data_IF_993870716819
#
_entry.id   IF_993870716819
#
_cell.length_a   1.000
_cell.length_b   1.000
_cell.length_c   1.000
_cell.angle_alpha   90.00
_cell.angle_beta   90.00
_cell.angle_gamma   90.00
#
_symmetry.space_group_name_H-M   'P 1'
#
loop_
_entity.id
_entity.type
_entity.pdbx_description
1 polymer ?
#
# COMPACT_ATOMS: atom_id res chain seq x y z
N UNK A 1 -19.41 -2.72 -11.44
CA UNK A 1 -19.65 -1.64 -10.73
C UNK A 1 -20.39 -2.53 -9.42
N UNK A 2 -19.41 -2.85 -8.33
CA UNK A 2 -19.76 -3.10 -7.25
C UNK A 2 -21.38 -2.57 -6.58
N UNK A 3 -22.08 -3.56 -6.00
CA UNK A 3 -23.18 -2.56 -5.50
C UNK A 3 -22.55 -1.69 -3.78
N UNK A 4 -22.99 -1.08 -3.53
CA UNK A 4 -22.57 -0.12 -2.60
C UNK A 4 -23.09 -0.98 -0.97
N UNK A 5 -22.08 -1.68 -0.33
CA UNK A 5 -22.51 -2.14 0.95
C UNK A 5 -22.53 -0.83 1.99
N UNK A 6 -23.91 -1.13 2.42
CA UNK A 6 -24.22 0.16 3.59
C UNK A 6 -24.44 -0.55 4.72
N UNK A 7 -24.04 -1.69 5.16
CA UNK A 7 -23.45 -2.42 6.18
C UNK A 7 -22.01 -3.07 6.75
N UNK A 8 -21.04 -3.45 5.62
CA UNK A 8 -20.29 -4.09 5.92
C UNK A 8 -19.19 -2.51 5.09
N UNK A 9 -18.91 -1.76 5.81
CA UNK A 9 -17.86 -0.18 5.43
C UNK A 9 -16.58 -0.40 5.26
N UNK A 10 -16.45 -1.71 6.03
CA UNK A 10 -14.76 -2.20 5.69
C UNK A 10 -14.70 -3.43 5.67
N UNK A 11 -15.17 -3.97 4.29
CA UNK A 11 -14.55 -5.45 3.51
C UNK A 11 -13.13 -6.00 3.46
N UNK A 12 -12.71 -5.20 3.49
CA UNK A 12 -11.21 -5.26 3.60
C UNK A 12 -10.13 -5.05 4.83
N UNK A 13 -11.11 -5.17 6.29
CA UNK A 13 -10.74 -4.61 7.49
C UNK A 13 -9.06 -3.72 7.30
N UNK A 14 -9.57 -2.83 6.75
CA UNK A 14 -8.32 -1.57 6.49
C UNK A 14 -8.26 -0.80 7.99
N UNK A 15 -9.48 -0.72 9.14
CA UNK A 15 -9.34 -0.30 10.10
C UNK A 15 -9.25 -1.43 10.95
N UNK A 16 -9.01 -2.61 11.38
CA UNK A 16 -9.28 -3.32 12.26
C UNK A 16 -8.33 -2.85 13.45
N UNK A 17 -7.39 -2.07 13.33
CA UNK A 17 -6.79 -1.40 14.45
C UNK A 17 -7.53 -0.64 15.40
N UNK A 18 -8.82 -0.22 14.56
CA UNK A 18 -9.62 0.53 15.19
C UNK A 18 -10.71 -0.22 16.09
N UNK A 19 -10.90 -1.49 16.60
CA UNK A 19 -11.80 -1.91 16.71
C UNK A 19 -11.27 -2.10 18.53
N UNK A 20 -11.87 -0.70 18.68
CA UNK A 20 -11.53 -0.68 20.44
C UNK A 20 -12.51 -1.21 21.23
N UNK A 21 -12.74 -2.24 22.08
CA UNK A 21 -14.03 -1.77 23.40
C UNK A 21 -14.11 -1.48 24.37
N UNK A 22 -14.84 -1.41 25.57
CA UNK A 22 -14.80 -0.46 26.45
C UNK A 22 -14.13 -1.31 27.53
N UNK A 23 -14.19 -2.80 27.41
CA UNK A 23 -12.62 -3.37 28.34
C UNK A 23 -11.58 -3.26 27.69
N UNK A 24 -11.07 -3.59 26.61
CA UNK A 24 -10.01 -2.81 26.57
C UNK A 24 -9.04 -1.69 26.68
N UNK A 25 -9.70 -0.61 27.37
CA UNK A 25 -9.30 0.67 27.54
C UNK A 25 -10.20 0.72 29.17
N UNK A 26 -10.52 0.43 29.90
CA UNK A 26 -11.20 0.17 30.85
C UNK A 26 -11.99 -1.01 31.44
N UNK A 27 -10.80 -1.77 32.36
CA UNK A 27 -10.79 -2.92 32.98
C UNK A 27 -10.77 -3.34 34.44
N UNK A 28 -11.64 -3.87 35.57
CA UNK A 28 -11.37 -4.25 36.52
C UNK A 28 -11.40 -5.59 36.51
N UNK A 29 -9.53 -5.44 37.33
CA UNK A 29 -9.19 -7.40 37.95
C UNK A 29 -10.24 -7.65 39.24
N UNK A 30 -10.29 -8.81 38.68
CA UNK A 30 -10.84 -9.90 39.87
C UNK A 30 -10.21 -9.33 41.37
N UNK A 31 -11.05 -9.18 42.06
CA UNK A 31 -11.08 -8.88 43.43
C UNK A 31 -11.22 -7.03 43.83
N UNK A 32 -10.89 -6.34 42.66
CA UNK A 32 -11.59 -4.91 42.57
C UNK A 32 -12.25 -4.84 41.75
N UNK A 33 -13.40 -4.63 42.10
CA UNK A 33 -14.96 -4.32 41.46
C UNK A 33 -15.58 -2.98 41.86
N UNK A 34 -15.46 -2.36 41.05
CA UNK A 34 -16.96 -0.70 41.16
C UNK A 34 -18.19 -1.39 41.56
N UNK A 35 -19.10 -0.59 41.98
CA UNK A 35 -20.71 -1.12 42.20
C UNK A 35 -20.86 -1.30 40.73
N UNK A 36 -21.54 -3.03 40.94
CA UNK A 36 -22.59 -3.27 39.28
C UNK A 36 -22.61 -1.47 38.17
N UNK A 37 -23.63 -0.69 38.67
CA UNK A 37 -24.78 0.02 38.59
C UNK A 37 -23.65 1.14 37.60
N UNK A 38 -22.47 1.61 38.66
CA UNK A 38 -21.21 2.79 37.94
C UNK A 38 -20.15 1.90 36.93
N UNK A 39 -20.46 0.37 36.88
CA UNK A 39 -19.51 -0.62 36.54
C UNK A 39 -20.57 -0.08 34.57
N UNK A 40 -22.20 -0.38 34.74
CA UNK A 40 -22.60 -0.79 33.86
C UNK A 40 -23.15 0.60 33.21
N UNK A 41 -23.19 1.86 33.94
CA UNK A 41 -23.35 3.34 33.35
C UNK A 41 -22.25 3.68 32.41
N UNK A 42 -20.90 3.18 32.95
CA UNK A 42 -19.46 3.81 32.44
C UNK A 42 -20.06 2.95 31.11
N UNK A 43 -19.86 1.51 30.82
CA UNK A 43 -19.88 1.30 29.56
C UNK A 43 -21.11 1.69 28.71
N UNK A 44 -21.98 2.10 28.79
CA UNK A 44 -23.01 2.66 27.96
C UNK A 44 -22.72 4.37 27.78
N UNK A 45 -21.93 4.80 29.08
CA UNK A 45 -21.19 6.08 28.81
C UNK A 45 -20.41 6.29 27.49
N UNK A 46 -19.55 5.33 27.87
CA UNK A 46 -18.23 5.37 26.79
C UNK A 46 -18.89 5.43 25.53
N UNK A 47 -19.63 3.86 25.21
CA UNK A 47 -19.92 4.06 23.75
C UNK A 47 -21.09 4.67 23.23
N UNK A 48 -21.88 5.10 24.03
CA UNK A 48 -22.97 6.50 23.42
C UNK A 48 -21.59 7.71 23.16
N UNK A 49 -20.73 8.11 23.97
CA UNK A 49 -19.98 9.26 23.59
C UNK A 49 -19.27 9.05 22.33
N UNK A 50 -18.74 7.64 22.02
CA UNK A 50 -17.48 7.48 21.10
C UNK A 50 -18.38 7.41 19.77
N UNK A 51 -19.54 6.86 19.66
CA UNK A 51 -20.87 6.84 18.80
C UNK A 51 -21.03 8.02 18.51
N UNK A 52 -21.66 9.40 19.10
CA UNK A 52 -21.78 10.26 19.12
C UNK A 52 -21.26 11.21 18.16
N UNK A 53 -19.47 10.93 18.84
CA UNK A 53 -18.36 12.09 18.34
C UNK A 53 -17.94 11.56 16.89
N UNK A 54 -17.95 9.96 16.80
CA UNK A 54 -17.75 9.53 15.41
C UNK A 54 -18.76 10.10 14.62
N UNK A 55 -19.73 10.28 14.81
CA UNK A 55 -21.46 10.71 14.08
C UNK A 55 -21.40 12.15 13.61
N UNK A 56 -20.94 12.94 14.85
CA UNK A 56 -20.43 14.53 14.47
C UNK A 56 -19.93 14.28 13.93
N UNK A 57 -18.69 14.07 13.42
CA UNK A 57 -17.14 14.18 13.00
C UNK A 57 -17.65 14.10 11.55
N UNK A 58 -18.34 12.90 11.33
CA UNK A 58 -18.76 12.10 9.99
C UNK A 58 -19.51 13.21 9.07
N UNK A 59 -20.56 13.36 10.20
CA UNK A 59 -21.77 14.20 9.83
C UNK A 59 -21.21 15.75 9.17
N UNK A 60 -20.32 16.17 9.63
CA UNK A 60 -19.40 17.73 9.39
C UNK A 60 -18.80 17.79 8.46
N UNK A 61 -17.60 16.69 8.33
CA UNK A 61 -16.48 16.44 7.56
C UNK A 61 -16.43 15.31 6.11
N UNK A 62 -17.38 14.11 6.62
CA UNK A 62 -17.11 12.83 5.90
C UNK A 62 -16.92 13.39 4.49
N UNK A 63 -18.46 13.95 3.86
CA UNK A 63 -18.62 14.37 2.24
C UNK A 63 -17.60 14.94 1.92
N UNK A 64 -16.81 15.99 2.72
CA UNK A 64 -16.05 16.45 1.80
C UNK A 64 -14.82 15.98 1.79
N UNK A 65 -14.18 15.42 2.82
CA UNK A 65 -13.26 14.41 2.65
C UNK A 65 -13.12 12.99 1.41
N UNK A 66 -13.99 12.81 1.50
CA UNK A 66 -14.43 11.73 0.19
C UNK A 66 -14.91 12.49 -0.79
N UNK A 67 -14.88 13.76 -0.99
CA UNK A 67 -15.14 14.28 -2.51
C UNK A 67 -13.28 15.06 -2.54
N UNK A 68 -12.72 15.02 -1.44
CA UNK A 68 -10.75 15.61 -1.40
C UNK A 68 -10.38 14.51 -2.09
N UNK A 69 -10.47 12.65 -1.81
CA UNK A 69 -9.90 11.83 -1.69
C UNK A 69 -10.48 11.58 -3.54
N UNK A 70 -11.53 11.65 -3.55
CA UNK A 70 -12.13 10.98 -4.97
C UNK A 70 -11.33 12.37 -6.41
N UNK A 71 -11.41 13.15 -6.09
CA UNK A 71 -10.58 14.45 -6.85
C UNK A 71 -9.07 14.11 -7.03
N UNK A 72 -8.26 13.40 -5.86
CA UNK A 72 -7.22 13.68 -5.81
C UNK A 72 -6.38 12.10 -6.48
N UNK A 73 -7.44 11.10 -6.52
CA UNK A 73 -7.16 9.91 -7.36
C UNK A 73 -7.59 9.76 -8.64
N UNK A 74 -8.58 10.57 -9.14
CA UNK A 74 -8.60 11.02 -10.20
C UNK A 74 -7.03 12.06 -11.26
N UNK A 75 -7.15 13.00 -10.28
CA UNK A 75 -5.64 13.64 -10.63
C UNK A 75 -4.46 12.56 -10.63
N UNK A 76 -4.31 11.72 -9.92
CA UNK A 76 -3.21 10.72 -10.38
C UNK A 76 -3.61 10.16 -11.04
N UNK A 77 -4.51 9.91 -11.90
CA UNK A 77 -4.84 8.66 -12.51
C UNK A 77 -4.67 9.57 -14.07
N UNK A 78 -4.92 10.70 -13.98
CA UNK A 78 -4.59 11.64 -15.16
C UNK A 78 -3.55 11.92 -15.31
N UNK A 79 -2.51 12.17 -14.49
CA UNK A 79 -1.55 12.36 -14.58
C UNK A 79 -0.37 10.84 -15.48
N UNK A 80 -0.85 9.96 -14.77
CA UNK A 80 -0.69 8.89 -14.98
C UNK A 80 -0.96 8.38 -16.23
N UNK A 81 -2.07 8.44 -16.90
CA UNK A 81 -2.66 7.98 -18.14
C UNK A 81 -1.68 8.89 -19.45
N UNK A 82 -1.43 10.52 -19.19
CA UNK A 82 -1.27 11.47 -19.91
C UNK A 82 0.17 11.65 -19.84
N UNK A 83 0.43 11.68 -18.81
CA UNK A 83 2.39 12.04 -18.60
C UNK A 83 3.00 10.94 -18.57
N UNK A 84 3.00 9.96 -17.33
CA UNK A 84 4.08 9.26 -16.57
C UNK A 84 3.59 8.05 -17.83
N UNK A 85 2.74 7.56 -18.59
CA UNK A 85 3.01 6.15 -19.01
C UNK A 85 3.27 6.68 -20.28
N UNK A 86 3.87 7.79 -21.05
CA UNK A 86 4.34 8.00 -22.27
C UNK A 86 5.29 8.12 -22.06
N UNK A 87 5.67 8.96 -20.76
CA UNK A 87 7.31 9.46 -20.63
C UNK A 87 8.12 7.72 -20.41
N UNK A 88 7.29 6.49 -19.83
CA UNK A 88 7.67 5.50 -19.54
C UNK A 88 7.91 4.59 -20.63
N UNK A 89 7.48 4.87 -21.67
CA UNK A 89 7.39 4.32 -22.91
C UNK A 89 8.67 4.68 -24.09
N UNK A 90 8.75 6.17 -23.65
CA UNK A 90 10.17 7.07 -24.21
C UNK A 90 11.22 6.35 -23.40
N UNK A 91 11.50 5.99 -22.39
CA UNK A 91 12.49 6.07 -21.42
C UNK A 91 13.12 4.33 -22.03
N UNK A 92 11.68 3.48 -22.23
CA UNK A 92 12.17 2.10 -22.52
C UNK A 92 12.92 2.21 -23.63
N UNK A 93 11.91 2.80 -25.13
CA UNK A 93 12.61 3.30 -26.22
C UNK A 93 14.23 3.01 -26.22
N UNK A 94 14.73 4.51 -25.82
CA UNK A 94 15.93 4.76 -25.48
C UNK A 94 16.78 3.68 -24.94
N UNK A 95 16.15 2.87 -23.53
CA UNK A 95 17.09 1.97 -23.11
C UNK A 95 17.24 0.80 -23.64
N UNK A 96 15.99 0.45 -24.24
CA UNK A 96 16.19 -0.36 -25.69
C UNK A 96 17.51 -0.37 -27.02
N UNK A 97 17.55 1.12 -26.95
CA UNK A 97 18.75 1.49 -27.94
C UNK A 97 19.69 0.93 -27.25
N UNK A 98 20.46 1.70 -26.31
CA UNK A 98 21.69 1.55 -24.99
C UNK A 98 21.76 -0.20 -25.07
N UNK A 99 20.77 -0.45 -24.85
CA UNK A 99 20.36 -2.46 -24.91
C UNK A 99 21.67 -2.77 -25.92
N UNK A 100 21.20 -2.16 -27.23
CA UNK A 100 21.71 -2.51 -28.46
C UNK A 100 23.13 -2.62 -28.64
N UNK A 101 23.32 -1.09 -27.99
CA UNK A 101 24.49 -0.69 -28.01
C UNK A 101 25.81 -1.25 -27.12
N UNK A 102 25.10 -1.56 -25.86
CA UNK A 102 26.17 -2.18 -25.12
C UNK A 102 26.21 -3.67 -25.43
N UNK A 103 25.33 -4.65 -25.90
CA UNK A 103 25.69 -5.42 -26.44
C UNK A 103 26.30 -5.93 -27.50
N UNK A 104 26.71 -4.61 -28.24
CA UNK A 104 27.20 -4.68 -29.82
C UNK A 104 28.49 -4.55 -28.89
N UNK A 105 28.92 -3.47 -27.76
CA UNK A 105 30.40 -3.68 -27.33
C UNK A 105 30.66 -5.07 -26.38
N UNK A 106 29.77 -5.50 -25.39
CA UNK A 106 30.38 -6.68 -24.95
C UNK A 106 30.86 -8.22 -26.42
N UNK A 107 30.39 -8.08 -27.65
CA UNK A 107 30.22 -9.20 -28.34
C UNK A 107 32.13 -8.48 -28.83
N UNK A 108 31.91 -7.52 -29.40
CA UNK A 108 33.03 -7.11 -29.80
C UNK A 108 34.16 -7.13 -29.16
N UNK A 109 34.31 -6.61 -27.54
CA UNK A 109 35.31 -6.38 -27.04
C UNK A 109 35.83 -8.01 -25.93
N UNK A 110 34.45 -8.32 -25.61
CA UNK A 110 34.49 -9.23 -24.52
C UNK A 110 34.50 -11.09 -25.18
N UNK A 111 33.99 -11.47 -26.43
CA UNK A 111 34.07 -12.46 -27.13
C UNK A 111 35.14 -12.81 -27.34
N UNK A 112 36.30 -11.26 -27.81
CA UNK A 112 37.54 -12.22 -28.31
C UNK A 112 38.67 -12.34 -27.26
N UNK A 113 38.26 -11.95 -25.80
CA UNK A 113 38.80 -12.03 -24.61
C UNK A 113 38.74 -13.37 -24.22
N UNK A 114 37.58 -13.61 -23.86
CA UNK A 114 36.61 -15.20 -23.93
C UNK A 114 37.08 -16.43 -24.58
N UNK A 115 37.37 -16.39 -25.60
CA UNK A 115 37.83 -17.08 -26.43
C UNK A 115 39.22 -17.21 -26.97
N UNK A 116 39.64 -16.30 -26.48
CA UNK A 116 41.68 -16.28 -26.03
C UNK A 116 41.58 -16.92 -24.57
N UNK A 117 40.92 -17.08 -23.63
CA UNK A 117 40.74 -17.83 -22.41
C UNK A 117 40.72 -18.89 -22.47
N UNK A 118 39.89 -19.13 -23.51
CA UNK A 118 38.61 -20.55 -24.09
C UNK A 118 40.25 -21.38 -24.46
N UNK A 119 41.10 -21.06 -25.49
CA UNK A 119 41.91 -21.29 -25.98
C UNK A 119 43.05 -22.05 -24.85
N UNK A 120 43.20 -20.51 -23.84
CA UNK A 120 44.32 -21.42 -23.20
C UNK A 120 43.98 -22.83 -22.21
N UNK A 121 42.64 -22.28 -21.91
CA UNK A 121 42.13 -24.10 -21.07
C UNK A 121 42.29 -25.04 -21.89
N UNK A 122 41.80 -25.06 -23.10
CA UNK A 122 41.80 -26.14 -24.31
C UNK A 122 43.01 -26.61 -24.59
N UNK A 123 44.21 -25.49 -24.41
CA UNK A 123 45.30 -26.14 -24.30
C UNK A 123 46.09 -27.27 -23.56
N UNK A 124 45.08 -27.17 -22.08
CA UNK A 124 45.65 -27.83 -21.03
C UNK A 124 44.54 -29.06 -20.79
N UNK A 125 43.98 -29.40 -21.63
CA UNK A 125 42.78 -30.73 -21.45
C UNK A 125 43.50 -31.97 -22.76
N UNK A 126 44.40 -31.31 -23.55
CA UNK A 126 45.14 -32.30 -24.55
C UNK A 126 46.19 -33.35 -23.64
N UNK A 127 46.98 -32.77 -22.48
CA UNK A 127 47.79 -33.25 -22.11
C UNK A 127 47.48 -34.31 -21.01
#
# INVERSE_FOLDING_TARGET
MGELDLVNRDPNNINDHLKVCFEDVLAEPEGTHSMDCVWSNSYKCFNCCKSLCYTIMTLCCGICIAAEWGCEFAHIAFTHIWYITPCFKVLELNCGCLQKLYGMCIHCCMDPCCEACGLLFSAFKKG
#
